data_IF_975436703424
#
_entry.id   IF_975436703424
#
_cell.length_a   1.000
_cell.length_b   1.000
_cell.length_c   1.000
_cell.angle_alpha   90.00
_cell.angle_beta   90.00
_cell.angle_gamma   90.00
#
_symmetry.space_group_name_H-M   'P 1'
#
loop_
_entity.id
_entity.type
_entity.pdbx_description
1 polymer ?
#
# COMPACT_ATOMS: atom_id res chain seq x y z
N UNK A 1 -16.16 -5.74 10.32
CA UNK A 1 -15.16 -6.49 11.42
C UNK A 1 -16.04 -7.13 12.94
N UNK A 2 -16.24 -8.27 12.92
CA UNK A 2 -17.46 -8.60 13.11
C UNK A 2 -16.18 -9.87 14.60
N UNK A 3 -16.48 -9.39 15.75
CA UNK A 3 -16.17 -10.39 16.59
C UNK A 3 -17.84 -10.90 17.35
N UNK A 4 -17.35 -12.19 17.74
CA UNK A 4 -18.75 -13.03 18.54
C UNK A 4 -18.42 -12.75 19.77
N UNK A 5 -19.11 -11.62 20.06
CA UNK A 5 -19.40 -11.69 22.01
C UNK A 5 -20.17 -12.58 22.79
N UNK A 6 -19.46 -13.19 23.86
CA UNK A 6 -20.38 -13.89 24.38
C UNK A 6 -21.47 -13.27 25.40
N UNK A 7 -22.68 -14.04 25.84
CA UNK A 7 -23.03 -13.54 26.87
C UNK A 7 -22.64 -12.65 27.79
N UNK A 8 -22.65 -11.85 28.07
CA UNK A 8 -22.44 -11.12 29.28
C UNK A 8 -23.66 -10.43 30.34
N UNK A 9 -23.13 -10.40 31.91
CA UNK A 9 -24.10 -9.77 32.27
C UNK A 9 -24.68 -8.41 32.27
N UNK A 10 -25.81 -7.92 32.47
CA UNK A 10 -26.16 -6.70 32.42
C UNK A 10 -25.03 -6.04 33.44
N UNK A 11 -24.68 -4.69 33.00
CA UNK A 11 -23.89 -3.70 33.73
C UNK A 11 -22.46 -4.12 33.60
N UNK A 12 -22.05 -5.06 32.98
CA UNK A 12 -20.36 -5.97 33.25
C UNK A 12 -19.84 -5.82 31.28
N UNK A 13 -18.23 -5.58 31.87
CA UNK A 13 -17.71 -5.95 30.20
C UNK A 13 -17.08 -7.34 30.07
N UNK A 14 -17.51 -7.03 28.35
CA UNK A 14 -16.80 -7.91 28.21
C UNK A 14 -15.32 -7.99 27.02
N UNK A 15 -14.05 -8.44 27.13
CA UNK A 15 -13.26 -8.58 26.95
C UNK A 15 -12.89 -9.52 25.97
N UNK A 16 -12.36 -9.84 24.62
CA UNK A 16 -11.84 -10.31 23.58
C UNK A 16 -10.57 -9.84 22.91
N UNK A 17 -9.55 -10.85 22.87
CA UNK A 17 -8.22 -10.68 21.85
C UNK A 17 -8.94 -9.96 20.09
N UNK A 18 -7.77 -8.76 19.89
CA UNK A 18 -8.11 -8.29 18.51
C UNK A 18 -7.81 -9.47 17.43
N UNK A 19 -8.89 -9.64 16.45
CA UNK A 19 -8.79 -10.77 15.16
C UNK A 19 -7.58 -10.42 14.67
N UNK A 20 -6.85 -12.10 14.39
CA UNK A 20 -5.46 -11.87 13.47
C UNK A 20 -6.19 -11.85 12.51
N UNK A 21 -5.73 -10.40 12.08
CA UNK A 21 -6.10 -10.08 10.49
C UNK A 21 -4.89 -9.00 10.15
N UNK A 22 -4.38 -9.34 8.94
CA UNK A 22 -3.45 -8.16 8.54
C UNK A 22 -3.78 -6.62 8.76
N UNK A 23 -2.64 -6.21 9.57
CA UNK A 23 -2.53 -4.82 10.32
C UNK A 23 -3.10 -4.48 11.45
N UNK A 24 -3.65 -5.66 12.44
CA UNK A 24 -4.28 -5.77 13.52
C UNK A 24 -3.05 -6.50 14.52
N UNK A 25 -2.80 -5.63 16.03
CA UNK A 25 -2.43 -6.72 16.73
C UNK A 25 -2.77 -7.44 17.31
N UNK A 26 -2.89 -9.05 17.41
CA UNK A 26 -3.55 -9.87 18.14
C UNK A 26 -3.16 -10.00 19.97
N UNK A 27 -2.38 -9.29 19.96
CA UNK A 27 -1.59 -9.04 21.71
C UNK A 27 -2.54 -8.09 22.02
N UNK A 28 -3.24 -7.40 21.57
CA UNK A 28 -3.82 -6.61 22.03
C UNK A 28 -5.62 -7.02 22.56
N UNK A 29 -5.59 -6.47 23.74
CA UNK A 29 -7.54 -7.04 23.77
C UNK A 29 -8.65 -5.48 23.65
N UNK A 30 -9.54 -6.02 23.41
CA UNK A 30 -10.87 -5.04 22.85
C UNK A 30 -11.96 -5.73 23.79
N UNK A 31 -12.63 -4.07 24.01
CA UNK A 31 -13.35 -4.29 25.07
C UNK A 31 -14.99 -4.10 25.29
N UNK A 32 -16.08 -4.35 25.09
CA UNK A 32 -17.20 -4.25 24.65
C UNK A 32 -18.08 -3.89 26.29
N UNK A 33 -19.28 -2.84 26.63
CA UNK A 33 -20.01 -2.73 27.56
C UNK A 33 -21.63 -2.90 27.46
N UNK A 34 -22.05 -4.34 28.27
CA UNK A 34 -23.28 -4.37 28.55
C UNK A 34 -24.07 -3.42 29.26
N UNK A 35 -24.90 -2.61 29.20
CA UNK A 35 -25.54 -1.72 29.75
C UNK A 35 -26.70 -2.62 31.20
N UNK A 36 -26.87 -1.19 31.88
CA UNK A 36 -27.95 -2.03 33.18
C UNK A 36 -29.42 -2.70 32.49
N UNK A 37 -29.43 -1.91 31.17
CA UNK A 37 -30.60 -2.27 30.30
C UNK A 37 -30.51 -3.75 29.81
N UNK A 38 -29.53 -4.40 29.72
CA UNK A 38 -29.53 -5.81 29.32
C UNK A 38 -28.69 -5.30 27.49
N UNK A 39 -28.52 -4.65 26.85
CA UNK A 39 -28.60 -3.91 25.98
C UNK A 39 -27.03 -3.45 25.62
N UNK A 40 -26.40 -3.82 24.59
CA UNK A 40 -25.09 -3.29 24.30
C UNK A 40 -24.62 -1.49 24.46
N UNK A 41 -24.02 -1.35 25.30
CA UNK A 41 -23.46 0.74 25.31
C UNK A 41 -23.04 0.70 23.92
N UNK A 42 -23.92 2.09 23.43
CA UNK A 42 -23.35 3.03 22.49
C UNK A 42 -22.27 3.48 22.60
N UNK A 43 -21.38 4.30 21.86
CA UNK A 43 -20.72 5.05 21.74
C UNK A 43 -20.74 6.60 23.13
N UNK A 44 -21.50 6.77 23.61
CA UNK A 44 -21.90 7.50 25.05
C UNK A 44 -22.90 6.89 25.61
N UNK A 45 -22.71 7.06 26.67
CA UNK A 45 -23.56 6.64 28.07
C UNK A 45 -25.02 6.61 27.34
N UNK A 46 -26.00 6.07 27.72
CA UNK A 46 -27.16 6.02 27.45
C UNK A 46 -27.61 5.62 25.31
N UNK A 47 -26.45 5.55 24.78
CA UNK A 47 -26.67 5.69 23.38
C UNK A 47 -27.33 4.35 23.36
N UNK A 48 -28.49 3.47 22.38
CA UNK A 48 -28.85 2.59 22.27
C UNK A 48 -29.56 2.45 21.09
N UNK A 49 -28.77 3.38 20.28
CA UNK A 49 -29.39 3.70 18.35
C UNK A 49 -28.90 2.16 17.78
N UNK A 50 -28.03 1.79 18.30
CA UNK A 50 -27.80 0.69 17.29
C UNK A 50 -27.74 -0.39 18.14
N UNK A 51 -28.01 -1.83 17.75
CA UNK A 51 -28.27 -3.38 18.70
C UNK A 51 -27.16 -3.62 18.98
N UNK A 52 -26.05 -3.41 18.08
CA UNK A 52 -24.96 -4.15 18.61
C UNK A 52 -23.60 -3.41 19.23
N UNK A 53 -24.58 -2.05 19.54
CA UNK A 53 -23.31 -1.70 20.41
C UNK A 53 -21.98 -0.87 19.71
N UNK A 54 -21.57 -0.12 20.50
CA UNK A 54 -20.27 0.20 20.59
C UNK A 54 -18.77 -0.17 21.05
N UNK A 55 -17.73 -0.32 20.35
CA UNK A 55 -16.80 -0.94 20.44
C UNK A 55 -15.35 -0.12 20.01
N UNK A 56 -14.73 -0.14 20.83
CA UNK A 56 -13.56 0.91 20.64
C UNK A 56 -12.67 -0.24 20.27
N UNK A 57 -12.37 -0.05 18.51
CA UNK A 57 -11.42 -0.97 17.93
C UNK A 57 -9.93 -0.36 17.37
N UNK A 58 -9.77 1.15 18.22
CA UNK A 58 -8.63 1.45 18.21
C UNK A 58 -6.93 0.80 18.22
N UNK A 59 -7.68 0.55 19.98
CA UNK A 59 -6.43 -0.79 19.83
C UNK A 59 -6.36 -1.87 19.51
N UNK A 60 -6.96 -2.03 18.34
CA UNK A 60 -6.40 -3.49 17.80
C UNK A 60 -5.41 -2.90 16.82
N UNK A 61 -5.60 -2.09 15.95
CA UNK A 61 -4.56 -1.18 15.25
C UNK A 61 -3.05 -1.66 15.28
N UNK A 62 -2.24 -1.85 14.80
CA UNK A 62 -0.65 -1.51 14.91
C UNK A 62 -0.25 0.02 14.60
N UNK A 63 0.75 0.46 15.36
CA UNK A 63 1.26 1.38 15.39
C UNK A 63 1.31 2.26 14.44
N UNK A 64 1.24 1.84 13.34
CA UNK A 64 1.71 2.85 11.81
C UNK A 64 0.35 3.15 11.56
N UNK A 65 -0.58 1.98 11.48
CA UNK A 65 -2.18 2.33 11.25
C UNK A 65 -2.51 3.41 12.07
N UNK A 66 -2.56 3.34 13.75
CA UNK A 66 -3.41 3.91 14.69
C UNK A 66 -2.76 5.68 14.38
N UNK A 67 -1.57 5.64 13.95
CA UNK A 67 -0.70 6.81 13.60
C UNK A 67 -1.42 7.63 12.49
N UNK A 68 -1.75 6.50 11.36
CA UNK A 68 -2.67 7.11 10.18
C UNK A 68 -3.99 7.39 10.19
N UNK A 69 -4.70 6.81 11.27
CA UNK A 69 -6.38 7.05 11.80
C UNK A 69 -6.47 8.31 12.48
N UNK A 70 -5.22 8.75 13.54
CA UNK A 70 -5.08 9.36 14.57
C UNK A 70 -5.00 10.87 13.55
N UNK A 71 -4.08 10.93 12.64
CA UNK A 71 -3.83 11.78 11.98
C UNK A 71 -5.17 11.91 11.25
N UNK A 72 -5.82 11.33 10.08
CA UNK A 72 -6.90 11.66 9.88
C UNK A 72 -8.37 11.64 10.56
N UNK A 73 -8.39 11.54 11.98
CA UNK A 73 -9.29 11.99 12.92
C UNK A 73 -9.04 13.39 13.70
N UNK A 74 -7.82 13.87 13.40
CA UNK A 74 -7.55 14.56 14.10
C UNK A 74 -7.27 16.16 13.40
N UNK A 75 -7.13 15.61 11.37
CA UNK A 75 -6.90 16.54 10.34
C UNK A 75 -8.85 17.07 10.36
N UNK A 76 -9.70 16.90 11.17
CA UNK A 76 -11.09 17.07 10.45
C UNK A 76 -11.54 18.84 10.91
N UNK A 77 -10.35 19.20 11.67
CA UNK A 77 -10.69 20.94 11.84
C UNK A 77 -9.22 21.87 11.56
N UNK A 78 -8.96 22.41 10.80
CA UNK A 78 -8.17 23.16 10.49
C UNK A 78 -6.86 23.11 10.19
N UNK A 79 -5.55 21.77 10.37
CA UNK A 79 -4.52 21.44 9.92
C UNK A 79 -3.83 20.68 8.86
N UNK A 80 -4.73 20.74 8.25
CA UNK A 80 -4.97 19.08 6.86
C UNK A 80 -4.14 19.43 5.86
N UNK A 81 -4.40 21.20 5.55
CA UNK A 81 -4.15 21.65 4.19
C UNK A 81 -2.35 21.69 4.13
N UNK A 82 -1.74 21.72 4.59
CA UNK A 82 -0.02 21.82 4.48
C UNK A 82 0.71 21.32 4.70
N UNK A 83 0.44 19.79 5.09
CA UNK A 83 1.22 19.08 5.08
C UNK A 83 0.72 17.76 4.58
N UNK A 84 -0.47 17.49 3.68
CA UNK A 84 -1.26 16.51 2.73
C UNK A 84 -0.65 17.17 1.49
N UNK A 85 -0.33 18.44 1.10
CA UNK A 85 0.54 19.32 0.03
C UNK A 85 1.60 18.89 -0.34
N UNK A 86 2.75 18.57 0.78
CA UNK A 86 3.84 18.05 0.35
C UNK A 86 3.88 16.66 0.23
N UNK A 87 3.32 16.10 0.87
CA UNK A 87 3.38 14.48 0.81
C UNK A 87 2.50 13.72 -0.95
N UNK A 88 1.67 14.46 -1.29
CA UNK A 88 0.77 15.03 -2.62
C UNK A 88 1.82 15.29 -3.45
N UNK A 89 2.63 16.53 -3.46
CA UNK A 89 3.67 16.92 -4.27
C UNK A 89 4.90 16.08 -4.65
N UNK A 90 5.09 14.88 -3.13
CA UNK A 90 6.44 14.39 -3.75
C UNK A 90 5.81 13.51 -4.88
N UNK A 91 4.68 13.01 -5.22
CA UNK A 91 3.84 11.71 -5.88
C UNK A 91 3.94 12.43 -7.40
N UNK A 92 2.85 13.80 -7.34
CA UNK A 92 3.51 14.37 -8.76
C UNK A 92 4.34 14.64 -9.01
N UNK A 93 5.76 15.29 -8.56
CA UNK A 93 7.11 15.40 -8.65
C UNK A 93 7.81 13.89 -9.34
N UNK A 94 7.59 12.93 -8.73
CA UNK A 94 7.89 11.17 -8.97
C UNK A 94 7.35 11.29 -9.95
N UNK A 95 6.20 11.07 -11.01
CA UNK A 95 5.21 11.06 -11.72
C UNK A 95 5.56 12.08 -13.11
N UNK A 96 6.09 13.05 -12.61
CA UNK A 96 6.25 14.01 -13.61
C UNK A 96 8.16 14.01 -14.55
N UNK A 97 8.68 13.44 -13.21
CA UNK A 97 9.95 12.93 -13.00
C UNK A 97 10.44 11.39 -14.15
N UNK A 98 9.24 10.80 -13.89
CA UNK A 98 9.06 9.31 -14.72
C UNK A 98 8.99 9.83 -16.31
N UNK A 99 7.61 10.87 -16.09
CA UNK A 99 7.42 10.71 -17.66
C UNK A 99 8.43 11.78 -18.49
N UNK A 100 9.12 12.50 -18.10
CA UNK A 100 9.87 13.30 -18.88
C UNK A 100 11.17 12.58 -19.21
N UNK A 101 11.61 11.44 -17.99
CA UNK A 101 12.57 10.45 -18.58
C UNK A 101 12.10 9.54 -19.39
N UNK A 102 10.66 9.11 -19.47
CA UNK A 102 10.53 8.07 -20.34
C UNK A 102 10.35 8.94 -22.06
N UNK A 103 9.97 10.19 -22.16
CA UNK A 103 9.82 10.87 -22.84
C UNK A 103 11.53 11.10 -23.58
N UNK A 104 12.42 11.88 -22.84
CA UNK A 104 13.46 12.02 -23.71
C UNK A 104 13.99 10.77 -24.19
N UNK A 105 13.69 9.38 -23.23
CA UNK A 105 14.76 8.27 -23.67
C UNK A 105 13.65 7.72 -25.02
N UNK A 106 12.53 8.09 -25.07
CA UNK A 106 11.54 7.58 -26.45
C UNK A 106 12.24 8.29 -27.62
N UNK A 107 12.50 9.55 -27.36
CA UNK A 107 12.69 10.61 -28.72
C UNK A 107 14.26 10.24 -29.03
N UNK A 108 15.13 9.89 -28.12
CA UNK A 108 16.59 9.24 -28.08
C UNK A 108 16.54 8.43 -29.42
N UNK A 109 15.69 6.99 -28.63
CA UNK A 109 15.81 6.22 -29.46
C UNK A 109 14.88 6.08 -31.00
N UNK A 110 13.87 6.89 -30.86
CA UNK A 110 13.38 7.15 -31.99
C UNK A 110 14.16 8.02 -33.19
N UNK A 111 15.10 8.72 -32.69
CA UNK A 111 16.73 9.39 -33.90
C UNK A 111 17.51 8.78 -33.68
N UNK A 112 17.86 7.26 -33.26
CA UNK A 112 18.56 6.10 -33.38
C UNK A 112 18.37 5.68 -34.23
N UNK A 113 16.72 5.03 -34.30
CA UNK A 113 16.60 4.18 -35.25
C UNK A 113 16.11 4.95 -36.67
N UNK A 114 15.60 6.22 -36.61
CA UNK A 114 15.76 6.93 -37.45
C UNK A 114 16.84 7.06 -39.00
N UNK A 115 18.04 7.14 -38.16
CA UNK A 115 19.57 6.90 -38.34
C UNK A 115 20.08 5.35 -38.37
N UNK A 116 19.40 4.61 -39.43
CA UNK A 116 20.11 2.98 -39.19
C UNK A 116 21.20 3.26 -40.01
N UNK A 117 22.28 4.36 -40.04
CA UNK A 117 23.00 4.16 -40.98
C UNK A 117 24.29 4.81 -40.38
N UNK A 118 25.10 4.38 -39.08
CA UNK A 118 26.35 5.24 -39.23
C UNK A 118 27.07 3.99 -38.14
N UNK A 119 27.09 2.98 -38.79
CA UNK A 119 27.98 1.29 -38.57
C UNK A 119 29.30 2.05 -38.70
N UNK A 120 29.67 2.93 -37.21
CA UNK A 120 31.36 2.14 -37.36
C UNK A 120 31.86 2.31 -35.62
N UNK A 121 33.17 1.73 -35.44
CA UNK A 121 33.28 0.86 -34.74
C UNK A 121 32.99 2.01 -33.22
N UNK A 122 33.38 3.91 -33.31
CA UNK A 122 32.59 4.35 -32.23
C UNK A 122 31.49 4.05 -31.66
N UNK A 123 30.37 4.17 -32.60
CA UNK A 123 29.12 4.06 -32.76
C UNK A 123 28.63 2.76 -31.97
N UNK A 124 29.27 1.65 -31.91
CA UNK A 124 28.99 0.46 -30.91
C UNK A 124 29.29 0.80 -29.68
N UNK A 125 30.33 1.82 -28.85
CA UNK A 125 30.36 1.58 -27.79
C UNK A 125 28.53 2.55 -26.95
N UNK A 126 28.20 3.57 -28.03
CA UNK A 126 27.14 3.99 -27.45
C UNK A 126 26.15 3.61 -27.90
N UNK A 127 26.02 2.81 -28.71
CA UNK A 127 25.27 1.37 -28.66
C UNK A 127 24.78 0.54 -27.46
N UNK A 128 25.86 0.30 -26.89
CA UNK A 128 25.91 -0.65 -25.68
C UNK A 128 25.12 0.11 -24.87
N UNK A 129 25.41 1.62 -24.36
CA UNK A 129 25.19 2.44 -23.59
C UNK A 129 23.51 3.01 -23.39
N UNK A 130 22.86 3.27 -25.42
CA UNK A 130 21.67 3.10 -25.45
C UNK A 130 20.90 1.80 -25.21
N UNK A 131 21.29 0.49 -25.57
CA UNK A 131 20.19 -0.97 -24.95
C UNK A 131 20.74 -0.91 -23.43
N UNK A 132 21.64 -0.87 -22.93
CA UNK A 132 21.68 -0.59 -21.31
C UNK A 132 20.12 0.87 -20.74
N UNK A 133 20.58 1.73 -21.20
CA UNK A 133 19.35 2.49 -20.86
C UNK A 133 18.11 2.34 -21.14
N UNK A 134 17.48 1.18 -22.25
CA UNK A 134 16.19 0.41 -22.93
C UNK A 134 16.17 -0.38 -21.95
N UNK A 135 17.18 -1.19 -21.73
CA UNK A 135 16.38 -2.55 -21.13
C UNK A 135 16.50 -1.77 -19.26
N UNK A 136 16.94 -1.45 -18.99
CA UNK A 136 16.48 -0.44 -17.82
C UNK A 136 15.39 0.24 -17.51
N UNK A 137 14.56 0.84 -18.58
CA UNK A 137 13.54 1.56 -18.83
C UNK A 137 12.45 0.26 -19.00
N UNK A 138 12.03 -0.49 -19.75
CA UNK A 138 11.46 -1.65 -19.43
C UNK A 138 11.38 -2.30 -18.72
N UNK A 139 12.49 -2.65 -18.17
CA UNK A 139 12.40 -3.13 -16.72
C UNK A 139 11.58 -2.57 -15.41
N UNK A 140 11.83 -1.05 -15.43
CA UNK A 140 11.21 -0.35 -14.67
C UNK A 140 9.67 -0.21 -14.80
N UNK A 141 9.41 0.14 -16.25
CA UNK A 141 8.01 0.02 -16.51
C UNK A 141 7.38 -1.23 -16.28
N UNK A 142 7.88 -2.50 -16.87
CA UNK A 142 6.90 -3.56 -16.13
C UNK A 142 7.40 -3.74 -14.73
N UNK A 143 7.94 -3.37 -13.91
CA UNK A 143 7.87 -3.23 -12.74
C UNK A 143 6.64 -2.39 -11.78
N UNK A 144 6.64 -0.77 -12.60
CA UNK A 144 5.70 -0.13 -12.37
C UNK A 144 4.19 -0.56 -12.88
N UNK A 145 3.78 -1.31 -13.71
CA UNK A 145 2.86 -1.95 -14.12
C UNK A 145 2.41 -2.97 -13.00
N UNK A 146 3.61 -4.30 -12.50
CA UNK A 146 3.65 -5.28 -11.84
C UNK A 146 2.59 -4.54 -10.49
N UNK A 147 3.14 -3.53 -10.47
CA UNK A 147 2.95 -2.88 -8.63
C UNK A 147 1.87 -2.04 -8.85
N UNK A 148 1.16 -1.71 -10.20
CA UNK A 148 -0.55 -0.84 -10.03
C UNK A 148 -1.13 -2.47 -10.55
N UNK A 149 -1.41 -3.43 -11.05
CA UNK A 149 -1.68 -4.42 -11.32
C UNK A 149 -1.96 -5.08 -9.40
N UNK A 150 -1.22 -5.34 -9.03
CA UNK A 150 -1.06 -6.15 -7.73
C UNK A 150 -1.42 -4.87 -6.36
N UNK A 151 -1.40 -3.64 -6.77
CA UNK A 151 -2.31 -2.90 -5.73
C UNK A 151 -3.96 -2.64 -6.71
N UNK A 152 -4.14 -2.82 -7.53
CA UNK A 152 -5.23 -3.04 -8.25
C UNK A 152 -6.15 -4.18 -7.97
N UNK A 153 -5.19 -5.16 -7.57
CA UNK A 153 -6.00 -6.69 -7.19
C UNK A 153 -6.31 -6.87 -5.60
N UNK A 154 -4.95 -5.97 -4.92
CA UNK A 154 -5.81 -5.67 -3.45
C UNK A 154 -6.78 -5.01 -3.23
N UNK A 155 -6.89 -4.00 -3.90
CA UNK A 155 -8.12 -3.24 -3.71
C UNK A 155 -9.71 -3.61 -4.43
N UNK A 156 -9.64 -4.46 -4.92
CA UNK A 156 -10.42 -5.54 -5.96
C UNK A 156 -10.67 -6.50 -4.62
N UNK A 157 -9.80 -7.35 -4.28
CA UNK A 157 -9.73 -8.31 -3.48
C UNK A 157 -10.54 -7.99 -1.62
N UNK A 158 -9.93 -6.88 -1.34
CA UNK A 158 -11.04 -6.44 -0.46
C UNK A 158 -12.12 -5.98 -0.68
N UNK A 159 -12.73 -5.56 -1.74
CA UNK A 159 -14.19 -5.39 -1.93
C UNK A 159 -14.99 -6.83 -2.38
N UNK A 160 -14.41 -7.83 -2.21
CA UNK A 160 -14.42 -9.15 -2.85
C UNK A 160 -15.03 -10.43 -2.00
N UNK A 161 -14.20 -10.59 -0.77
CA UNK A 161 -13.67 -12.02 -0.05
C UNK A 161 -13.47 -11.66 1.47
N UNK A 162 -14.27 -11.27 2.73
CA UNK A 162 -14.33 -12.36 3.39
C UNK A 162 -14.18 -13.30 3.17
N UNK A 163 -12.85 -14.04 3.98
CA UNK A 163 -12.66 -15.85 4.00
C UNK A 163 -12.53 -16.25 2.53
N UNK A 164 -10.99 -16.55 2.19
CA UNK A 164 -10.34 -17.59 1.75
C UNK A 164 -8.85 -17.07 2.03
N UNK A 165 -7.82 -17.73 2.99
CA UNK A 165 -6.59 -17.79 2.23
C UNK A 165 -6.69 -18.57 0.96
N UNK A 166 -5.68 -17.90 0.47
CA UNK A 166 -5.00 -18.39 -0.64
C UNK A 166 -3.50 -17.97 -0.64
N UNK A 167 -2.65 -18.68 0.73
CA UNK A 167 -1.14 -18.34 0.61
C UNK A 167 -0.66 -19.19 -0.48
N UNK A 168 0.13 -19.09 -1.83
CA UNK A 168 0.90 -19.92 -2.67
C UNK A 168 1.34 -19.59 -3.64
N UNK A 169 1.01 -18.53 -4.03
CA UNK A 169 1.41 -17.44 -5.32
C UNK A 169 2.15 -16.29 -5.10
N UNK A 170 1.39 -15.43 -4.38
CA UNK A 170 1.97 -13.83 -4.50
C UNK A 170 2.77 -13.53 -3.68
N UNK A 171 3.96 -14.53 -3.03
CA UNK A 171 5.10 -14.78 -2.75
C UNK A 171 6.32 -14.53 -3.51
N UNK A 172 6.35 -15.21 -4.46
CA UNK A 172 7.00 -15.53 -5.55
C UNK A 172 7.71 -14.32 -6.57
N UNK A 173 6.51 -13.46 -7.01
CA UNK A 173 6.96 -12.02 -7.72
C UNK A 173 7.56 -10.87 -6.92
N UNK A 174 7.41 -10.72 -5.66
CA UNK A 174 7.93 -9.73 -5.13
C UNK A 174 9.37 -10.45 -4.59
N UNK A 175 9.93 -11.97 -4.79
CA UNK A 175 11.11 -12.32 -4.31
C UNK A 175 11.69 -12.01 -6.06
N UNK A 176 11.39 -12.10 -6.92
CA UNK A 176 11.88 -11.76 -7.96
C UNK A 176 12.12 -10.55 -8.82
N UNK A 177 11.59 -9.68 -7.90
CA UNK A 177 11.50 -7.80 -8.04
C UNK A 177 12.71 -7.75 -7.12
N UNK A 178 12.63 -8.24 -6.00
CA UNK A 178 14.29 -7.69 -5.60
C UNK A 178 15.64 -8.06 -6.22
N UNK A 179 15.37 -9.55 -6.52
CA UNK A 179 16.70 -10.30 -6.90
C UNK A 179 16.89 -9.56 -8.36
N UNK A 180 15.88 -9.27 -9.40
CA UNK A 180 16.55 -8.65 -10.58
C UNK A 180 16.81 -6.95 -9.78
N UNK A 181 16.17 -6.33 -9.01
CA UNK A 181 16.78 -4.91 -8.83
C UNK A 181 18.38 -5.20 -8.39
N UNK A 182 18.20 -5.97 -7.27
CA UNK A 182 19.73 -6.48 -6.97
C UNK A 182 20.61 -6.74 -8.08
N UNK A 183 20.45 -7.79 -9.01
CA UNK A 183 21.41 -8.00 -9.76
C UNK A 183 21.71 -6.74 -10.94
N UNK A 184 20.83 -6.12 -11.31
CA UNK A 184 20.61 -4.76 -12.21
C UNK A 184 21.97 -3.43 -11.37
N UNK A 185 21.83 -3.36 -10.20
CA UNK A 185 22.61 -2.44 -9.34
C UNK A 185 23.77 -3.19 -9.60
N UNK A 186 23.83 -4.36 -9.46
CA UNK A 186 25.53 -5.07 -9.55
C UNK A 186 25.97 -5.08 -10.79
N UNK A 187 25.11 -5.08 -11.82
CA UNK A 187 25.83 -5.25 -13.46
C UNK A 187 26.32 -3.72 -13.58
N UNK A 188 25.31 -2.95 -13.51
CA UNK A 188 25.20 -1.42 -13.63
C UNK A 188 26.59 -0.66 -13.19
N UNK A 189 27.32 -1.12 -11.72
CA UNK A 189 28.47 -1.07 -11.35
C UNK A 189 29.90 -1.72 -11.98
N UNK A 190 29.56 -2.58 -13.03
CA UNK A 190 30.91 -3.01 -13.42
C UNK A 190 30.62 -3.13 -15.23
N UNK A 191 30.13 -2.34 -15.57
CA UNK A 191 29.69 -1.71 -17.45
C UNK A 191 30.87 -0.14 -17.35
#
# INVERSE_FOLDING_TARGET
MVLCWPPTPAGESAQLPCPPVKGVDPSQMVYKRCDISGRWAGKTEGDFTRPQGYTNYIVCFTKPIQEVLRKLYNDSAEDAQTKLNIALGTRIMEIIGLSLSLASLCISLAIFFYFRSLKNNRTRIHRNLFVAMVIQVMIRLVLYIDQAIIRGHIVGYSATNTNTSRQGIDNTFPKIRITLNHYLFHWMIHV
#
